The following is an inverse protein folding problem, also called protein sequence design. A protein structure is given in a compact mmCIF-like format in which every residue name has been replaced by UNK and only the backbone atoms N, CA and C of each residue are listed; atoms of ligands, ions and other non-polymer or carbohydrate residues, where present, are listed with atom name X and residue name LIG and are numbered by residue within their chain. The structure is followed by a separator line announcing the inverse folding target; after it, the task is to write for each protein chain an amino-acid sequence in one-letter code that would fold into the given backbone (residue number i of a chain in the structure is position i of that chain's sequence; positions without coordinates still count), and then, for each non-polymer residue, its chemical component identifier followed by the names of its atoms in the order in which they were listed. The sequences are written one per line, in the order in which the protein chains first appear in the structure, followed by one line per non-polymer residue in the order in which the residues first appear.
data_IF_848802120692
#
_entry.id   IF_848802120692
#
_cell.length_a   1.000
_cell.length_b   1.000
_cell.length_c   1.000
_cell.angle_alpha   90.00
_cell.angle_beta   90.00
_cell.angle_gamma   90.00
#
_symmetry.space_group_name_H-M   'P 1'
#
loop_
_entity.id
_entity.type
_entity.pdbx_description
1 polymer ?
#
# COMPACT_ATOMS: atom_id res chain seq x y z
N UNK A 1 24.39 -9.19 9.66
CA UNK A 1 24.73 -9.85 10.93
C UNK A 1 24.21 -9.55 11.98
N UNK A 2 22.79 -10.17 12.68
CA UNK A 2 22.32 -9.37 14.06
C UNK A 2 23.56 -9.45 15.09
N UNK A 3 24.43 -10.19 15.42
CA UNK A 3 26.16 -10.23 15.99
C UNK A 3 26.34 -9.16 16.03
N UNK A 4 26.46 -8.36 14.35
CA UNK A 4 27.56 -7.24 14.87
C UNK A 4 27.07 -5.94 15.72
N UNK A 5 25.55 -6.20 15.37
CA UNK A 5 24.53 -4.59 16.06
C UNK A 5 25.02 -5.22 17.61
N UNK A 6 25.17 -6.09 18.16
CA UNK A 6 25.46 -6.01 19.65
C UNK A 6 26.88 -5.37 20.21
N UNK A 7 27.39 -5.40 18.82
CA UNK A 7 29.34 -4.18 19.38
C UNK A 7 29.23 -3.65 18.50
N UNK A 8 28.48 -3.13 17.64
CA UNK A 8 28.60 -1.53 17.57
C UNK A 8 27.31 -1.03 17.47
N UNK A 9 26.72 0.09 18.44
CA UNK A 9 25.65 1.19 18.29
C UNK A 9 25.55 1.20 16.83
N UNK A 10 26.39 1.96 16.34
CA UNK A 10 26.45 2.80 15.28
C UNK A 10 25.77 2.11 14.10
N UNK A 11 25.79 0.55 13.97
CA UNK A 11 25.26 -0.18 13.16
C UNK A 11 23.99 -0.44 13.36
N UNK A 12 23.06 0.37 14.16
CA UNK A 12 21.60 -0.26 14.74
C UNK A 12 20.83 0.60 13.68
N UNK A 13 19.61 -0.27 13.05
CA UNK A 13 18.65 0.42 12.84
C UNK A 13 18.05 1.47 13.55
N UNK A 14 17.14 2.60 13.33
CA UNK A 14 17.04 3.75 13.72
C UNK A 14 15.61 3.21 14.11
N UNK A 15 14.88 2.26 13.30
CA UNK A 15 13.21 1.55 13.84
C UNK A 15 13.40 0.03 13.64
N UNK A 16 12.32 -0.78 14.56
CA UNK A 16 12.42 -1.75 13.87
C UNK A 16 13.71 -2.93 13.98
N UNK A 17 14.25 -3.78 13.05
CA UNK A 17 14.96 -4.60 13.38
C UNK A 17 15.63 -4.60 12.26
N UNK A 18 15.71 -4.08 11.02
CA UNK A 18 16.37 -4.02 9.58
C UNK A 18 16.67 -2.46 9.48
N UNK A 19 17.17 -2.40 8.37
CA UNK A 19 17.63 -1.21 7.31
C UNK A 19 18.47 -1.46 6.02
N UNK A 20 18.58 -0.67 5.12
CA UNK A 20 18.97 -0.47 4.45
C UNK A 20 20.56 -0.14 4.36
N UNK A 21 21.82 -1.05 3.31
CA UNK A 21 22.98 -0.63 3.75
C UNK A 21 24.02 -0.59 2.21
N UNK A 22 24.45 0.39 1.85
CA UNK A 22 25.40 0.33 0.44
C UNK A 22 26.54 0.45 1.09
N UNK A 23 27.53 -0.81 0.93
CA UNK A 23 28.85 -1.29 0.61
C UNK A 23 29.46 -0.70 -0.25
N UNK A 24 31.01 -0.41 -0.26
CA UNK A 24 31.56 0.69 -0.77
C UNK A 24 31.84 -0.56 -2.17
N UNK A 25 31.65 0.00 -3.04
CA UNK A 25 31.79 -0.82 -4.59
C UNK A 25 33.41 -0.79 -5.01
N UNK A 26 33.58 -1.45 -5.29
CA UNK A 26 34.90 -2.19 -5.90
C UNK A 26 35.46 -2.94 -7.23
N UNK A 27 36.04 -1.90 -8.37
CA UNK A 27 36.47 -0.93 -8.27
C UNK A 27 35.67 0.21 -8.80
N UNK A 28 36.05 1.36 -8.13
CA UNK A 28 35.06 2.84 -8.19
C UNK A 28 33.85 2.84 -7.02
N UNK A 29 33.46 3.96 -7.80
CA UNK A 29 32.50 4.61 -7.24
C UNK A 29 30.78 3.96 -7.18
N UNK A 30 29.94 3.83 -5.75
CA UNK A 30 29.03 3.06 -5.97
C UNK A 30 27.76 4.14 -6.91
N UNK A 31 27.42 3.25 -7.08
CA UNK A 31 25.75 3.62 -7.98
C UNK A 31 24.67 2.68 -7.64
N UNK A 32 24.36 2.55 -6.39
CA UNK A 32 23.06 1.30 -5.79
C UNK A 32 22.02 2.54 -5.71
N UNK A 33 21.14 1.88 -6.61
CA UNK A 33 19.53 2.66 -6.45
C UNK A 33 19.11 1.62 -5.76
N UNK A 34 17.96 2.27 -4.75
CA UNK A 34 16.93 2.18 -3.69
C UNK A 34 15.62 2.39 -4.59
N UNK A 35 14.77 1.63 -5.13
CA UNK A 35 13.81 2.10 -6.14
C UNK A 35 12.50 1.73 -5.74
N UNK A 36 11.27 2.92 -5.57
CA UNK A 36 10.50 2.32 -5.31
C UNK A 36 9.30 1.61 -6.83
N UNK A 37 8.48 0.47 -6.44
CA UNK A 37 7.44 0.14 -6.94
C UNK A 37 6.69 1.24 -7.85
N UNK A 38 5.85 1.04 -8.90
CA UNK A 38 5.47 2.09 -9.09
C UNK A 38 4.46 2.87 -8.23
N UNK A 39 4.50 4.10 -8.51
CA UNK A 39 3.58 4.76 -7.97
C UNK A 39 2.04 5.67 -8.84
N UNK A 40 1.21 5.61 -7.49
CA UNK A 40 -0.12 6.13 -8.82
C UNK A 40 -0.71 7.73 -7.64
N UNK A 41 -0.28 8.57 -7.70
CA UNK A 41 -0.92 9.51 -6.71
C UNK A 41 -1.44 10.33 -7.74
N UNK A 42 -2.07 11.31 -7.62
CA UNK A 42 -3.33 12.01 -8.44
C UNK A 42 -3.18 13.06 -7.43
N UNK A 43 -2.34 14.03 -6.48
CA UNK A 43 -1.76 14.95 -6.35
C UNK A 43 -0.51 14.55 -5.37
N UNK A 44 0.44 15.77 -4.93
CA UNK A 44 1.86 15.54 -4.74
C UNK A 44 1.70 15.07 -3.19
N UNK A 45 2.79 14.22 -3.02
CA UNK A 45 2.87 13.83 -1.68
C UNK A 45 4.10 14.09 -1.65
N UNK A 46 4.55 12.94 -0.37
CA UNK A 46 5.78 13.09 0.45
C UNK A 46 6.47 11.84 -0.24
N UNK A 47 8.52 11.82 -0.07
CA UNK A 47 9.16 11.00 0.65
C UNK A 47 10.16 11.64 1.81
N UNK A 48 9.60 10.70 2.43
CA UNK A 48 10.33 11.01 3.95
C UNK A 48 11.03 9.65 4.37
N UNK A 49 12.85 9.59 4.90
CA UNK A 49 13.31 8.66 4.80
C UNK A 49 14.63 9.11 6.06
N UNK A 50 15.19 8.89 6.82
CA UNK A 50 16.25 8.56 7.84
C UNK A 50 17.37 8.21 6.46
N UNK A 51 18.82 8.82 7.23
CA UNK A 51 20.27 8.16 6.41
C UNK A 51 21.11 8.46 7.08
N UNK A 52 21.90 7.89 7.32
CA UNK A 52 23.56 8.57 7.94
C UNK A 52 24.50 7.28 7.02
N UNK A 53 25.90 8.04 7.76
CA UNK A 53 27.18 7.35 7.37
C UNK A 53 27.66 6.76 8.34
N UNK A 54 27.87 5.75 8.25
CA UNK A 54 28.81 4.77 9.25
C UNK A 54 29.85 5.49 10.13
N UNK A 55 30.49 6.23 9.54
CA UNK A 55 31.44 6.68 10.03
C UNK A 55 32.19 7.54 8.95
N UNK A 56 33.05 8.85 9.65
CA UNK A 56 33.22 10.02 8.65
C UNK A 56 34.91 9.70 8.61
N UNK A 57 35.66 8.81 9.06
CA UNK A 57 37.34 8.79 9.00
C UNK A 57 37.45 7.96 7.56
N UNK A 58 36.36 7.59 6.59
CA UNK A 58 36.97 7.81 5.02
C UNK A 58 35.97 8.59 4.39
N UNK A 59 35.60 9.94 5.03
CA UNK A 59 34.51 10.76 4.49
C UNK A 59 33.18 10.80 4.65
N UNK A 60 32.59 11.60 4.19
CA UNK A 60 31.24 11.30 4.59
C UNK A 60 30.45 10.66 3.33
N UNK A 61 29.40 9.62 3.62
CA UNK A 61 28.84 9.33 2.42
C UNK A 61 28.10 10.43 1.42
N UNK A 62 27.79 9.98 0.22
CA UNK A 62 26.80 10.85 -0.97
C UNK A 62 25.95 9.97 -1.29
N UNK A 63 24.57 10.91 -1.36
CA UNK A 63 23.79 10.24 -2.50
C UNK A 63 22.66 11.65 -2.96
N UNK A 64 21.93 10.77 -4.35
CA UNK A 64 21.17 11.60 -4.78
C UNK A 64 19.80 10.96 -4.31
N UNK A 65 18.49 12.01 -3.78
CA UNK A 65 17.51 12.02 -4.44
C UNK A 65 16.24 12.06 -5.44
N UNK A 66 15.89 11.55 -6.08
CA UNK A 66 15.01 11.65 -6.91
C UNK A 66 13.72 11.01 -7.63
N UNK A 67 12.77 11.55 -8.80
CA UNK A 67 11.96 10.75 -9.07
C UNK A 67 11.91 10.69 -10.53
N UNK A 68 11.37 10.19 -11.31
CA UNK A 68 10.79 9.66 -12.64
C UNK A 68 9.76 9.50 -13.25
N UNK A 69 8.77 10.15 -14.48
CA UNK A 69 7.79 10.17 -14.51
C UNK A 69 7.54 9.18 -15.98
N UNK A 70 8.03 8.15 -15.84
CA UNK A 70 8.59 7.16 -17.32
C UNK A 70 8.73 6.41 -16.92
N UNK A 71 10.06 5.87 -16.46
CA UNK A 71 10.61 4.43 -16.05
C UNK A 71 11.08 4.45 -15.12
N UNK A 72 11.90 3.54 -14.43
CA UNK A 72 13.01 3.13 -13.55
C UNK A 72 14.32 3.16 -13.97
N UNK A 73 15.11 3.27 -15.08
CA UNK A 73 16.38 3.13 -15.89
C UNK A 73 16.67 4.32 -14.99
N UNK A 74 17.97 4.13 -14.71
CA UNK A 74 18.91 5.05 -13.92
C UNK A 74 18.78 6.34 -14.69
N UNK A 75 19.16 6.28 -15.60
CA UNK A 75 18.94 7.75 -16.90
C UNK A 75 17.11 8.26 -16.50
N UNK A 76 16.49 7.96 -16.24
CA UNK A 76 14.95 8.27 -16.33
C UNK A 76 14.57 9.35 -14.87
N UNK A 77 16.01 9.23 -13.95
CA UNK A 77 15.58 9.99 -12.73
C UNK A 77 15.96 11.27 -12.88
N UNK A 78 14.80 12.13 -12.26
CA UNK A 78 14.90 13.70 -12.25
C UNK A 78 15.71 13.99 -10.75
N UNK A 79 16.70 14.56 -10.66
CA UNK A 79 17.50 14.96 -9.18
C UNK A 79 16.99 16.34 -8.88
N UNK A 80 16.38 15.31 -7.60
CA UNK A 80 15.98 17.26 -6.55
C UNK A 80 17.23 17.43 -5.82
N UNK A 81 18.29 17.33 -5.67
CA UNK A 81 19.61 17.95 -5.24
C UNK A 81 20.44 18.25 -6.17
N UNK A 82 19.52 18.58 -7.36
CA UNK A 82 20.41 19.04 -8.87
C UNK A 82 21.80 18.31 -9.16
N UNK A 83 22.97 19.08 -9.26
CA UNK A 83 24.11 19.00 -9.61
C UNK A 83 25.39 17.87 -8.96
N UNK A 84 24.97 18.12 -7.54
CA UNK A 84 25.89 17.82 -6.26
C UNK A 84 25.05 17.41 -5.79
N UNK A 85 25.58 15.79 -5.34
CA UNK A 85 25.00 14.84 -4.54
C UNK A 85 25.21 15.67 -2.83
N UNK A 86 24.30 14.81 -2.21
CA UNK A 86 24.31 15.54 -0.74
C UNK A 86 25.58 14.60 -0.24
N UNK A 87 26.12 15.39 1.27
CA UNK A 87 26.90 14.62 1.89
C UNK A 87 25.78 14.01 3.12
N UNK A 88 26.10 12.58 3.36
CA UNK A 88 25.09 12.39 4.73
C UNK A 88 25.89 12.46 5.68
N UNK A 89 25.52 12.75 7.13
CA UNK A 89 26.30 12.90 7.85
C UNK A 89 26.39 11.60 8.90
N UNK A 90 27.63 11.54 10.02
CA UNK A 90 27.46 10.61 10.73
C UNK A 90 26.98 10.81 12.19
N UNK A 91 26.42 9.63 12.89
CA UNK A 91 26.09 9.62 14.32
C UNK A 91 24.74 9.55 14.39
N UNK A 92 23.95 10.30 14.44
CA UNK A 92 22.46 10.45 14.13
C UNK A 92 22.01 9.98 13.10
N UNK A 93 20.90 9.49 12.90
CA UNK A 93 19.90 9.29 11.61
C UNK A 93 18.97 10.95 11.78
N UNK A 94 19.45 10.97 10.09
CA UNK A 94 19.35 12.52 9.54
C UNK A 94 17.70 11.93 8.97
N UNK A 95 17.01 12.92 9.15
CA UNK A 95 15.64 13.16 8.14
C UNK A 95 16.00 13.62 6.90
N UNK A 96 15.70 13.31 5.81
CA UNK A 96 15.10 13.77 4.62
C UNK A 96 14.05 14.10 4.36
N UNK A 97 13.40 15.02 3.70
CA UNK A 97 11.67 15.26 3.21
C UNK A 97 11.54 15.94 2.26
N UNK A 98 11.37 15.27 1.21
CA UNK A 98 10.82 15.94 -0.03
C UNK A 98 9.44 15.78 -0.53
N UNK A 99 9.11 16.92 -1.40
CA UNK A 99 7.64 16.84 -1.61
C UNK A 99 7.66 16.54 -2.96
N UNK A 100 6.97 15.73 -3.53
CA UNK A 100 7.08 14.71 -4.91
C UNK A 100 6.08 15.33 -5.73
N UNK A 101 6.04 15.63 -7.15
CA UNK A 101 5.11 15.73 -7.57
C UNK A 101 4.08 14.73 -8.40
N UNK A 102 2.63 14.99 -8.37
CA UNK A 102 1.46 13.88 -8.55
C UNK A 102 2.29 13.14 -9.62
N UNK A 103 2.48 13.45 -10.43
CA UNK A 103 2.81 12.56 -12.06
C UNK A 103 4.30 11.45 -12.02
N UNK A 104 5.14 11.87 -10.76
CA UNK A 104 6.23 10.63 -10.23
C UNK A 104 5.82 9.58 -10.41
N UNK A 105 6.05 8.96 -11.34
CA UNK A 105 5.82 7.28 -11.24
C UNK A 105 6.81 6.31 -10.60
N UNK A 106 8.06 6.99 -9.93
CA UNK A 106 8.71 6.14 -9.29
C UNK A 106 9.94 7.32 -8.75
N UNK A 107 10.72 7.14 -7.40
CA UNK A 107 11.29 7.28 -6.73
C UNK A 107 12.16 6.93 -6.33
N UNK A 108 13.53 7.79 -6.34
CA UNK A 108 14.64 6.78 -5.69
C UNK A 108 15.45 7.43 -4.87
N UNK A 109 16.29 6.83 -4.36
CA UNK A 109 18.40 7.43 -3.21
C UNK A 109 18.72 6.48 -3.98
N UNK A 110 19.51 7.13 -4.15
CA UNK A 110 20.57 6.33 -4.95
C UNK A 110 21.93 6.81 -4.38
N UNK A 111 22.72 6.21 -3.80
CA UNK A 111 24.04 5.68 -3.38
C UNK A 111 24.94 6.27 -3.97
N UNK A 112 26.33 7.19 -4.41
CA UNK A 112 27.20 7.75 -5.39
C UNK A 112 28.23 7.75 -4.70
N UNK A 113 29.10 7.40 -3.70
CA UNK A 113 29.91 6.92 -2.37
C UNK A 113 30.96 7.24 -3.06
N UNK A 114 32.13 7.31 -2.75
CA UNK A 114 33.29 6.87 -3.71
C UNK A 114 34.77 6.20 -2.53
N UNK A 115 34.42 4.67 -2.51
CA UNK A 115 35.68 4.47 -1.37
C UNK A 115 35.27 4.76 0.14
N UNK A 116 33.99 5.29 0.55
CA UNK A 116 33.45 5.72 1.73
C UNK A 116 33.43 4.38 2.36
N UNK A 117 32.34 4.47 3.34
CA UNK A 117 32.40 2.93 4.11
C UNK A 117 30.99 2.37 3.74
N UNK A 118 29.82 2.73 4.87
CA UNK A 118 28.74 2.32 4.84
C UNK A 118 27.79 3.22 4.91
N UNK A 119 27.09 3.21 4.18
CA UNK A 119 25.54 4.37 3.75
C UNK A 119 24.93 3.34 4.23
N UNK A 120 23.74 4.20 4.67
CA UNK A 120 22.28 3.63 5.78
C UNK A 120 21.43 4.56 5.44
N UNK A 121 20.55 3.37 5.00
CA UNK A 121 18.66 4.13 4.72
C UNK A 121 17.86 3.55 5.39
N UNK A 122 16.82 4.01 6.62
CA UNK A 122 15.91 3.08 7.34
C UNK A 122 14.61 4.37 7.27
N UNK A 123 13.35 3.93 7.67
CA UNK A 123 12.31 4.28 7.46
C UNK A 123 11.70 5.01 6.45
N UNK A 124 11.44 4.82 5.27
CA UNK A 124 11.39 4.95 3.84
C UNK A 124 10.01 4.74 3.97
N UNK A 125 9.47 6.40 4.22
CA UNK A 125 7.97 6.71 3.67
C UNK A 125 7.52 7.31 2.81
N UNK A 126 6.38 7.01 1.66
CA UNK A 126 5.87 7.40 0.78
C UNK A 126 4.60 7.50 1.33
N UNK A 127 3.74 8.92 0.69
CA UNK A 127 2.44 8.88 0.84
C UNK A 127 2.13 10.33 1.08
N UNK A 128 0.99 10.68 1.27
CA UNK A 128 0.54 11.95 1.45
C UNK A 128 0.26 12.53 2.92
N UNK A 129 0.72 13.49 3.42
CA UNK A 129 0.61 14.38 4.44
C UNK A 129 -0.43 14.35 5.31
N UNK A 130 -0.61 13.83 6.36
CA UNK A 130 -2.09 14.03 6.86
C UNK A 130 -1.92 15.74 7.40
N UNK A 131 -3.07 16.22 7.76
CA UNK A 131 -2.95 17.21 8.15
C UNK A 131 -2.12 17.88 9.36
N UNK A 132 -1.95 18.34 10.26
CA UNK A 132 -1.36 18.85 11.12
C UNK A 132 -2.36 18.52 12.60
N UNK A 133 -2.16 18.01 13.40
CA UNK A 133 -3.05 17.60 14.56
C UNK A 133 -3.80 16.02 14.29
N UNK A 134 -3.23 15.29 12.74
CA UNK A 134 -3.41 13.79 12.84
C UNK A 134 -2.97 13.11 13.86
N UNK A 135 -2.73 12.40 14.95
CA UNK A 135 -2.24 11.48 15.98
C UNK A 135 -2.48 10.16 14.81
N UNK A 136 -1.60 9.14 14.54
CA UNK A 136 -1.62 8.07 14.01
C UNK A 136 -1.63 6.85 15.39
N UNK A 137 -1.33 7.61 16.33
CA UNK A 137 -1.40 6.79 17.27
C UNK A 137 -2.76 6.05 17.91
N UNK A 138 -3.31 7.20 17.50
CA UNK A 138 -4.67 7.39 17.81
C UNK A 138 -5.91 7.74 16.91
N UNK A 139 -5.62 7.36 15.97
CA UNK A 139 -6.42 6.44 14.72
C UNK A 139 -7.21 5.48 14.43
N UNK A 140 -6.04 3.92 14.97
CA UNK A 140 -6.55 2.46 14.92
C UNK A 140 -8.23 2.73 15.49
N UNK A 141 -8.56 3.73 16.69
CA UNK A 141 -9.58 3.03 16.98
C UNK A 141 -11.54 4.08 16.40
N UNK A 142 -10.48 4.90 15.93
CA UNK A 142 -12.04 5.67 15.10
C UNK A 142 -11.69 6.07 13.76
N UNK A 143 -11.44 5.80 12.89
CA UNK A 143 -11.19 5.72 11.61
C UNK A 143 -12.65 5.12 11.09
N UNK A 144 -13.86 5.92 10.33
CA UNK A 144 -14.82 5.65 9.49
C UNK A 144 -14.16 6.08 8.35
N UNK A 145 -15.15 5.32 6.95
CA UNK A 145 -15.10 5.76 5.60
C UNK A 145 -16.79 6.11 5.63
N UNK A 146 -16.79 7.58 4.63
CA UNK A 146 -17.70 7.88 3.74
C UNK A 146 -17.60 7.14 2.92
N UNK A 147 -18.54 6.38 1.93
CA UNK A 147 -18.51 5.93 0.92
C UNK A 147 -19.82 6.35 -0.15
N UNK A 148 -19.16 6.19 -1.33
CA UNK A 148 -19.93 7.18 -2.37
C UNK A 148 -19.95 6.44 -3.77
N UNK A 149 -21.45 6.27 -4.13
CA UNK A 149 -21.77 6.31 -5.37
C UNK A 149 -21.99 6.88 -6.29
N UNK A 150 -21.43 7.66 -7.27
CA UNK A 150 -21.90 7.97 -8.88
C UNK A 150 -21.99 9.64 -7.96
N UNK A 151 -21.14 10.11 -7.04
CA UNK A 151 -21.20 11.39 -6.05
C UNK A 151 -21.68 11.32 -5.36
N UNK A 152 -22.90 10.42 -4.53
CA UNK A 152 -23.34 10.78 -4.12
C UNK A 152 -23.14 9.86 -2.63
N UNK A 153 -22.59 10.51 -1.25
CA UNK A 153 -22.45 9.46 -0.19
C UNK A 153 -23.91 9.31 0.13
N UNK A 154 -23.00 7.09 0.17
CA UNK A 154 -24.37 6.44 0.34
C UNK A 154 -24.45 5.65 1.43
N UNK A 155 -22.63 5.69 2.72
CA UNK A 155 -23.26 4.90 3.66
C UNK A 155 -21.68 5.84 4.90
N UNK A 156 -21.71 5.56 5.99
CA UNK A 156 -20.19 5.46 6.47
C UNK A 156 -19.97 3.91 7.31
N UNK A 157 -18.93 3.80 6.97
CA UNK A 157 -18.93 2.44 7.67
C UNK A 157 -17.22 2.25 8.80
N UNK A 158 -16.77 1.55 9.54
CA UNK A 158 -15.72 1.47 10.00
C UNK A 158 -15.32 0.24 9.71
N UNK A 159 -15.58 -0.78 8.39
CA UNK A 159 -15.09 -1.23 7.90
C UNK A 159 -14.27 -1.07 6.51
N UNK A 160 -13.49 -1.70 5.95
CA UNK A 160 -12.37 -1.75 5.21
C UNK A 160 -12.88 -2.23 3.37
N UNK A 161 -14.34 -2.80 3.70
CA UNK A 161 -14.83 -3.06 2.57
C UNK A 161 -16.33 -2.83 2.76
N UNK A 162 -16.60 -2.62 1.17
CA UNK A 162 -17.83 -2.27 1.03
C UNK A 162 -18.69 -3.05 0.25
N UNK A 163 -19.91 -3.66 -0.11
CA UNK A 163 -20.81 -4.29 -1.17
C UNK A 163 -21.62 -2.98 -1.48
N UNK A 164 -21.57 -3.18 -2.75
CA UNK A 164 -22.53 -2.19 -3.53
C UNK A 164 -23.92 -3.66 -4.05
N UNK A 165 -24.84 -3.20 -3.86
CA UNK A 165 -25.92 -3.58 -4.30
C UNK A 165 -27.08 -3.52 -4.99
N UNK A 166 -27.98 -3.86 -5.78
CA UNK A 166 -28.88 -3.44 -6.71
C UNK A 166 -28.29 -2.48 -7.57
N UNK A 167 -27.30 -2.27 -8.19
CA UNK A 167 -26.62 -1.87 -9.13
C UNK A 167 -27.68 -1.74 -10.32
N UNK A 168 -27.94 -0.86 -11.35
CA UNK A 168 -28.55 -0.84 -12.39
C UNK A 168 -27.26 -1.19 -13.59
N UNK A 169 -27.65 -1.72 -14.58
CA UNK A 169 -26.56 -1.68 -15.93
C UNK A 169 -25.73 -0.52 -15.57
N UNK A 170 -24.63 -0.54 -16.37
CA UNK A 170 -23.94 0.54 -16.88
C UNK A 170 -22.70 0.95 -16.20
N UNK A 171 -22.23 2.11 -16.35
CA UNK A 171 -20.96 2.76 -15.79
C UNK A 171 -21.25 3.10 -14.05
N UNK A 172 -20.48 2.52 -13.48
CA UNK A 172 -20.40 3.54 -12.03
C UNK A 172 -19.32 3.92 -11.51
N UNK A 173 -19.13 4.46 -10.29
CA UNK A 173 -18.28 5.42 -9.59
C UNK A 173 -18.56 5.21 -8.27
N UNK A 174 -17.65 4.42 -8.12
CA UNK A 174 -17.01 4.55 -6.82
C UNK A 174 -16.17 5.44 -5.65
N UNK A 175 -16.71 5.95 -5.10
CA UNK A 175 -15.60 6.84 -3.90
C UNK A 175 -15.70 6.39 -2.55
N UNK A 176 -14.72 6.51 -2.08
CA UNK A 176 -14.56 6.78 -0.43
C UNK A 176 -13.39 7.70 0.17
N UNK A 177 -13.78 8.06 0.94
CA UNK A 177 -13.08 9.20 2.39
C UNK A 177 -12.74 8.54 3.39
N UNK A 178 -11.86 8.62 4.30
CA UNK A 178 -11.50 8.46 5.33
C UNK A 178 -11.32 9.43 6.72
N UNK A 179 -12.24 9.62 7.26
CA UNK A 179 -12.62 10.36 8.77
C UNK A 179 -12.01 10.02 9.33
N UNK A 180 -11.05 11.04 9.87
CA UNK A 180 -10.68 10.89 11.15
C UNK A 180 -11.13 11.82 12.01
N UNK A 181 -11.91 11.65 13.52
CA UNK A 181 -12.27 12.84 14.30
C UNK A 181 -12.50 13.84 13.73
N UNK A 182 -11.61 14.76 13.49
CA UNK A 182 -12.09 16.05 12.79
C UNK A 182 -11.65 16.37 11.01
N UNK A 183 -11.21 15.42 10.21
CA UNK A 183 -10.41 15.69 9.40
C UNK A 183 -10.84 14.29 8.30
N UNK A 184 -11.07 14.79 7.08
CA UNK A 184 -11.34 14.30 5.67
C UNK A 184 -10.82 14.14 4.73
N UNK A 185 -9.96 13.00 4.23
CA UNK A 185 -9.37 12.89 3.46
C UNK A 185 -10.27 13.68 1.99
N UNK A 186 -9.42 13.57 0.90
CA UNK A 186 -9.69 13.76 -0.46
C UNK A 186 -10.57 12.55 -0.74
N UNK A 187 -11.45 12.42 -1.60
CA UNK A 187 -12.14 11.36 -2.28
C UNK A 187 -11.03 10.79 -2.89
N UNK A 188 -11.05 9.24 -2.89
CA UNK A 188 -10.33 8.41 -3.96
C UNK A 188 -12.04 7.96 -4.79
N UNK A 189 -11.39 7.79 -5.87
CA UNK A 189 -12.60 7.07 -7.02
C UNK A 189 -12.08 6.13 -7.82
N UNK A 190 -12.91 4.90 -7.77
CA UNK A 190 -12.43 4.22 -9.17
C UNK A 190 -13.84 3.91 -9.95
N UNK A 191 -13.76 4.01 -11.61
CA UNK A 191 -14.86 3.80 -12.32
C UNK A 191 -15.03 2.07 -12.71
N UNK A 192 -15.99 1.32 -12.52
CA UNK A 192 -16.34 -0.15 -13.08
C UNK A 192 -17.55 0.17 -13.83
N UNK A 193 -17.65 -1.26 -14.30
CA UNK A 193 -18.64 -1.20 -15.21
C UNK A 193 -19.83 -2.29 -14.77
N UNK A 194 -21.38 -2.09 -14.56
CA UNK A 194 -22.25 -3.34 -14.17
C UNK A 194 -22.50 -3.54 -15.53
N UNK A 195 -22.14 -4.87 -15.33
CA UNK A 195 -23.09 -5.80 -16.69
C UNK A 195 -24.35 -6.13 -16.72
N UNK A 196 -25.37 -6.67 -17.38
CA UNK A 196 -26.00 -7.40 -17.14
C UNK A 196 -26.15 -9.00 -17.04
N UNK A 197 -26.46 -9.46 -16.05
CA UNK A 197 -26.82 -10.78 -15.80
C UNK A 197 -25.36 -11.45 -15.11
N UNK A 198 -24.74 -10.42 -14.16
CA UNK A 198 -24.14 -11.07 -13.12
C UNK A 198 -24.61 -11.15 -11.85
N UNK A 199 -25.50 -10.42 -11.71
CA UNK A 199 -26.37 -11.33 -10.62
C UNK A 199 -26.99 -12.66 -10.60
N UNK A 200 -26.81 -13.66 -9.99
CA UNK A 200 -27.36 -14.34 -9.59
C UNK A 200 -28.93 -14.09 -9.81
N UNK A 201 -29.64 -14.40 -11.52
CA UNK A 201 -31.64 -13.85 -10.99
C UNK A 201 -31.67 -14.92 -9.85
N UNK A 202 -32.76 -14.59 -8.94
CA UNK A 202 -33.20 -15.49 -7.78
C UNK A 202 -33.94 -15.80 -9.07
N UNK A 203 -34.01 -16.76 -9.29
CA UNK A 203 -33.99 -17.95 -9.79
C UNK A 203 -35.02 -18.10 -8.90
N UNK A 204 -36.92 -17.60 -9.17
CA UNK A 204 -37.90 -18.09 -8.11
C UNK A 204 -37.29 -19.71 -7.97
N UNK A 205 -36.89 -19.44 -7.15
CA UNK A 205 -36.62 -21.01 -6.50
C UNK A 205 -37.21 -21.75 -6.14
N UNK A 206 -38.53 -21.92 -6.84
CA UNK A 206 -40.08 -22.46 -7.21
C UNK A 206 -40.53 -23.14 -6.01
N UNK A 207 -40.18 -22.58 -4.71
CA UNK A 207 -40.87 -22.95 -3.24
C UNK A 207 -39.08 -23.28 -2.41
N UNK A 208 -37.80 -23.34 -2.87
CA UNK A 208 -36.91 -23.55 -2.57
C UNK A 208 -36.39 -22.56 -1.84
N UNK A 209 -35.66 -22.60 -0.74
CA UNK A 209 -34.96 -22.02 0.28
C UNK A 209 -33.81 -22.02 0.24
N UNK A 210 -33.07 -21.07 0.91
CA UNK A 210 -31.45 -21.84 1.37
C UNK A 210 -31.11 -20.18 2.47
N UNK A 211 -31.31 -21.51 3.44
CA UNK A 211 -30.94 -19.84 4.86
C UNK A 211 -30.19 -20.63 5.76
N UNK A 212 -29.73 -19.78 6.84
CA UNK A 212 -29.19 -18.12 6.43
C UNK A 212 -28.15 -18.14 5.74
N UNK A 213 -28.42 -17.15 5.06
CA UNK A 213 -27.53 -16.60 3.67
C UNK A 213 -27.12 -15.04 4.11
N UNK A 214 -25.69 -15.12 4.52
CA UNK A 214 -24.88 -15.66 4.76
C UNK A 214 -24.84 -16.95 5.73
N UNK A 215 -24.55 -17.86 5.90
CA UNK A 215 -24.11 -18.54 6.83
C UNK A 215 -23.04 -18.95 7.68
N UNK A 216 -22.98 -19.12 8.76
CA UNK A 216 -21.40 -18.96 9.64
C UNK A 216 -21.23 -20.55 9.38
N UNK A 217 -22.22 -21.32 10.30
CA UNK A 217 -21.63 -22.97 10.47
C UNK A 217 -22.30 -24.05 9.77
N UNK A 218 -24.22 -23.79 9.56
CA UNK A 218 -24.52 -24.61 8.65
C UNK A 218 -25.61 -23.75 7.65
N UNK A 219 -26.12 -24.65 6.91
CA UNK A 219 -27.00 -23.87 5.80
C UNK A 219 -27.95 -24.77 5.43
N UNK A 220 -29.61 -24.34 5.91
CA UNK A 220 -30.70 -25.16 5.55
C UNK A 220 -31.18 -25.18 3.98
N UNK A 221 -31.69 -25.60 3.18
CA UNK A 221 -31.75 -26.23 2.47
C UNK A 221 -33.23 -26.28 2.15
N UNK A 222 -34.34 -25.49 1.81
CA UNK A 222 -35.84 -26.17 1.80
C UNK A 222 -36.16 -26.76 0.52
N UNK A 223 -37.17 -27.28 0.07
CA UNK A 223 -37.28 -27.87 -1.37
C UNK A 223 -36.96 -28.85 -1.88
N UNK A 224 -37.87 -29.24 -2.87
CA UNK A 224 -37.56 -30.48 -3.76
C UNK A 224 -36.17 -29.73 -4.58
N UNK A 225 -35.54 -30.79 -5.09
CA UNK A 225 -34.21 -31.13 -5.53
C UNK A 225 -33.10 -31.93 -5.88
N UNK A 226 -32.89 -32.34 -6.96
CA UNK A 226 -32.12 -33.52 -7.43
C UNK A 226 -31.09 -33.39 -6.71
N UNK A 227 -29.77 -32.66 -6.79
CA UNK A 227 -28.72 -32.44 -5.85
C UNK A 227 -28.58 -31.11 -5.78
N UNK A 228 -27.36 -31.17 -4.70
CA UNK A 228 -26.96 -29.92 -4.36
C UNK A 228 -25.56 -29.53 -4.20
N UNK A 229 -25.16 -28.76 -5.09
CA UNK A 229 -23.60 -28.74 -5.04
C UNK A 229 -22.74 -27.23 -4.34
N UNK A 230 -22.01 -27.61 -4.03
CA UNK A 230 -20.87 -26.72 -2.98
C UNK A 230 -19.86 -26.09 -3.69
N UNK A 231 -19.83 -25.09 -4.08
CA UNK A 231 -18.41 -24.61 -4.56
C UNK A 231 -17.70 -23.65 -4.39
N UNK A 232 -16.09 -23.73 -4.13
CA UNK A 232 -15.43 -22.53 -3.57
C UNK A 232 -15.38 -21.22 -3.93
N UNK A 233 -14.90 -20.27 -3.53
CA UNK A 233 -15.05 -18.61 -4.22
C UNK A 233 -14.08 -19.00 -5.88
N UNK A 234 -13.07 -20.00 -6.51
CA UNK A 234 -12.35 -20.38 -7.46
C UNK A 234 -13.25 -21.47 -8.18
N UNK A 235 -14.85 -21.20 -7.95
CA UNK A 235 -15.75 -22.63 -8.74
C UNK A 235 -15.34 -23.87 -8.58
N UNK A 236 -14.31 -24.44 -7.78
CA UNK A 236 -13.85 -25.51 -7.27
C UNK A 236 -15.23 -26.45 -6.71
N UNK A 237 -15.75 -27.51 -7.18
CA UNK A 237 -16.73 -28.54 -6.56
C UNK A 237 -16.20 -28.70 -5.06
N UNK A 238 -16.84 -28.89 -4.02
CA UNK A 238 -16.55 -29.27 -2.81
C UNK A 238 -17.25 -30.30 -2.17
N UNK A 239 -18.41 -30.34 -2.63
CA UNK A 239 -19.16 -30.71 -2.39
C UNK A 239 -20.34 -31.35 -2.81
N UNK A 240 -21.39 -32.40 -3.04
CA UNK A 240 -22.65 -32.55 -3.58
C UNK A 240 -23.23 -33.09 -3.47
N UNK A 241 -24.58 -33.34 -2.50
CA UNK A 241 -25.62 -33.98 -2.28
C UNK A 241 -27.01 -34.48 -2.54
N UNK A 242 -27.60 -35.06 -2.89
CA UNK A 242 -28.67 -35.90 -3.54
C UNK A 242 -30.05 -35.40 -2.81
N UNK A 243 -31.29 -35.57 -3.09
CA UNK A 243 -32.29 -35.14 -2.41
C UNK A 243 -32.70 -36.34 -1.28
N UNK A 244 -32.87 -36.07 0.16
CA UNK A 244 -32.90 -37.55 0.86
C UNK A 244 -31.77 -37.68 1.67
N UNK A 245 -30.58 -37.43 1.46
CA UNK A 245 -29.15 -37.45 1.95
C UNK A 245 -29.30 -36.55 3.32
N UNK A 246 -28.56 -36.92 4.33
CA UNK A 246 -28.54 -35.99 5.14
C UNK A 246 -27.09 -35.78 5.62
N UNK A 247 -27.27 -34.24 5.75
CA UNK A 247 -25.55 -33.71 5.40
C UNK A 247 -25.43 -33.16 6.94
#
# INVERSE_FOLDING_TARGET
DPNIALFDPNIRPRSGEKYLASFPARPGANNDFIISPELNFNRDFILKFYAKSYTEDYGKELMNVGYSVSGNDATDFIWLNGENPIEVPMGNWTEYKYTIPAEAKYITINCVSNNIFIFMVDDIFIGVELPEGVDLNNMKENISFEVYLDGEKINTTQQSNYLFSGLNKGKHKAGVKAVFSSVTTPMTEIEFDVEEGSGIEENQLNGRTIHPNPAKETVTVSGEYDYLSIFDISGKEKARYFYGETI
#
